data_IF_402798765857
#
_entry.id   IF_402798765857
#
_cell.length_a   1.000
_cell.length_b   1.000
_cell.length_c   1.000
_cell.angle_alpha   90.00
_cell.angle_beta   90.00
_cell.angle_gamma   90.00
#
_symmetry.space_group_name_H-M   'P 1'
#
loop_
_entity.id
_entity.type
_entity.pdbx_description
1 polymer ?
#
# COMPACT_ATOMS: atom_id res chain seq x y z
N UNK A 1 17.61 -8.08 5.38
CA UNK A 1 17.55 -7.42 4.72
C UNK A 1 16.00 -7.55 4.44
N UNK A 2 14.90 -6.12 4.29
CA UNK A 2 13.33 -6.72 3.74
C UNK A 2 13.92 -6.15 2.14
N UNK A 3 13.33 -7.82 1.38
CA UNK A 3 13.47 -7.48 -0.57
C UNK A 3 12.44 -6.49 -0.92
N UNK A 4 12.64 -5.30 -1.67
CA UNK A 4 11.69 -4.92 -2.70
C UNK A 4 10.59 -5.63 -2.84
N UNK A 5 10.81 -6.46 -2.63
CA UNK A 5 9.24 -7.23 -3.29
C UNK A 5 7.99 -7.32 -1.69
N UNK A 6 8.64 -7.13 -0.44
CA UNK A 6 7.96 -6.90 0.36
C UNK A 6 6.85 -5.56 0.18
N UNK A 7 7.45 -4.48 -0.22
CA UNK A 7 7.24 -3.01 -0.79
C UNK A 7 5.92 -3.18 -1.41
N UNK A 8 5.83 -4.03 -2.50
CA UNK A 8 5.88 -4.20 -3.71
C UNK A 8 4.13 -4.80 -3.52
N UNK A 9 4.60 -5.97 -2.75
CA UNK A 9 3.04 -7.14 -2.08
C UNK A 9 2.32 -6.22 -1.39
N UNK A 10 2.65 -5.32 -0.21
CA UNK A 10 2.19 -4.40 0.89
C UNK A 10 0.89 -3.25 0.30
N UNK A 11 1.73 -2.79 -0.83
CA UNK A 11 1.07 -1.95 -1.62
C UNK A 11 -0.06 -2.52 -2.54
N UNK A 12 0.15 -3.71 -3.61
CA UNK A 12 -1.30 -3.92 -3.93
C UNK A 12 -2.17 -4.78 -2.65
N UNK A 13 -1.18 -5.46 -1.55
CA UNK A 13 -3.00 -5.69 -0.37
C UNK A 13 -3.43 -4.39 -0.09
N UNK A 14 -2.43 -3.71 0.19
CA UNK A 14 -3.63 -2.08 0.79
C UNK A 14 -4.53 -1.51 -0.55
N UNK A 15 -4.14 -1.61 -1.36
CA UNK A 15 -5.01 -1.00 -2.45
C UNK A 15 -6.32 -1.95 -2.89
N UNK A 16 -5.88 -3.52 -2.93
CA UNK A 16 -7.65 -4.13 -3.10
C UNK A 16 -7.75 -4.19 -1.68
N UNK A 17 -7.52 -3.98 -0.46
CA UNK A 17 -8.65 -3.95 0.36
C UNK A 17 -8.69 -2.64 0.40
N UNK A 18 -8.65 -1.32 0.56
CA UNK A 18 -9.79 -0.43 0.38
C UNK A 18 -10.51 -1.18 -1.03
N UNK A 19 -10.13 -1.54 -1.97
CA UNK A 19 -11.23 -1.21 -3.15
C UNK A 19 -12.15 -2.34 -2.56
N UNK A 20 -11.70 -3.16 -1.99
CA UNK A 20 -13.35 -4.24 -1.43
C UNK A 20 -13.63 -3.64 -0.39
N UNK A 21 -12.57 -2.44 0.74
CA UNK A 21 -13.82 -1.94 1.34
C UNK A 21 -15.22 -0.74 0.55
N UNK A 22 -14.70 -0.51 -0.37
CA UNK A 22 -15.54 0.53 -1.47
C UNK A 22 -16.48 0.11 -2.14
N UNK A 23 -16.21 -0.84 -2.69
CA UNK A 23 -16.76 -1.64 -3.82
C UNK A 23 -17.23 -2.73 -2.96
N UNK A 24 -17.62 -3.39 -1.88
CA UNK A 24 -17.96 -4.60 -1.48
C UNK A 24 -18.95 -4.56 -0.48
N UNK A 25 -17.90 -3.50 0.64
CA UNK A 25 -18.75 -3.38 1.81
C UNK A 25 -19.47 -1.95 1.80
N UNK A 26 -19.52 -1.52 1.46
CA UNK A 26 -20.48 -0.25 1.21
C UNK A 26 -21.73 -0.35 0.55
N UNK A 27 -21.62 -1.46 -0.74
CA UNK A 27 -22.79 -1.95 -1.28
C UNK A 27 -23.37 -2.67 -0.48
N UNK A 28 -22.85 -3.74 0.28
CA UNK A 28 -22.90 -4.15 1.15
C UNK A 28 -24.38 -3.73 2.52
N UNK A 29 -23.63 -2.82 2.97
CA UNK A 29 -24.41 -1.56 4.35
C UNK A 29 -25.73 -1.32 3.67
N UNK A 30 -25.39 -0.60 1.99
CA UNK A 30 -26.61 0.30 2.03
C UNK A 30 -28.13 -0.47 1.20
N UNK A 31 -27.72 -2.01 0.50
CA UNK A 31 -28.30 -2.81 -0.22
C UNK A 31 -28.77 -3.72 0.31
N UNK A 32 -28.16 -4.42 1.47
CA UNK A 32 -28.51 -5.44 2.13
C UNK A 32 -28.62 -5.25 3.65
N UNK A 33 -28.55 -4.24 4.19
CA UNK A 33 -28.03 -3.56 5.54
C UNK A 33 -27.91 -4.25 6.68
N UNK A 34 -26.00 -4.85 6.21
CA UNK A 34 -25.19 -5.64 6.74
C UNK A 34 -24.39 -5.02 7.00
N UNK A 35 -24.31 -4.20 8.38
CA UNK A 35 -23.03 -3.29 8.49
C UNK A 35 -21.95 -3.61 9.40
N UNK A 36 -22.02 -5.21 9.36
CA UNK A 36 -21.16 -5.93 10.14
C UNK A 36 -19.99 -6.23 9.12
N UNK A 37 -20.47 -6.05 7.93
CA UNK A 37 -18.92 -6.08 6.50
C UNK A 37 -18.28 -4.99 6.27
N UNK A 38 -18.89 -3.93 6.66
CA UNK A 38 -17.79 -2.69 7.00
C UNK A 38 -17.07 -2.58 8.02
N UNK A 39 -17.44 -3.52 9.03
CA UNK A 39 -16.46 -3.12 10.39
C UNK A 39 -15.43 -4.06 10.25
N UNK A 40 -15.80 -5.32 9.89
CA UNK A 40 -14.99 -6.43 9.22
C UNK A 40 -13.75 -5.59 8.36
N UNK A 41 -14.14 -5.84 7.20
CA UNK A 41 -13.16 -5.34 6.07
C UNK A 41 -12.93 -4.19 6.72
N UNK A 42 -13.20 -2.63 7.09
CA UNK A 42 -12.74 -1.95 7.42
C UNK A 42 -11.75 -1.88 8.53
N UNK A 43 -11.41 -3.03 9.51
CA UNK A 43 -10.30 -3.80 10.67
C UNK A 43 -9.26 -4.27 9.95
N UNK A 44 -9.54 -5.32 8.88
CA UNK A 44 -8.71 -5.80 8.06
C UNK A 44 -7.95 -4.83 6.95
N UNK A 45 -8.98 -3.81 6.47
CA UNK A 45 -8.01 -2.57 5.96
C UNK A 45 -7.10 -2.12 6.38
N UNK A 46 -7.77 -1.49 7.69
CA UNK A 46 -6.89 -0.47 8.87
C UNK A 46 -5.47 -1.35 9.52
N UNK A 47 -5.40 -2.64 9.63
CA UNK A 47 -4.74 -3.57 9.52
C UNK A 47 -3.31 -3.20 8.48
N UNK A 48 -3.71 -4.16 7.29
CA UNK A 48 -3.30 -3.21 6.43
C UNK A 48 -2.47 -2.12 5.95
N UNK A 49 -3.09 -0.82 5.82
CA UNK A 49 -3.08 0.18 6.10
C UNK A 49 -1.59 0.68 7.07
N UNK A 50 -1.79 0.51 8.04
CA UNK A 50 -0.44 0.55 9.17
C UNK A 50 0.92 -0.30 8.96
N UNK A 51 0.07 -1.85 8.24
CA UNK A 51 1.69 -2.43 8.50
C UNK A 51 2.11 -2.12 6.56
N UNK A 52 1.75 -0.91 5.73
CA UNK A 52 1.98 -0.38 4.32
C UNK A 52 2.96 0.83 5.00
N UNK A 53 2.27 1.78 6.03
CA UNK A 53 3.05 2.62 6.48
C UNK A 53 4.25 2.13 7.31
N UNK A 54 4.06 1.26 8.08
CA UNK A 54 5.69 0.78 8.49
C UNK A 54 6.72 0.34 7.63
N UNK A 55 5.90 -0.58 6.77
CA UNK A 55 6.95 -0.79 5.74
C UNK A 55 7.70 0.35 5.11
N UNK A 56 6.43 1.32 4.68
CA UNK A 56 7.36 2.51 3.98
C UNK A 56 8.77 3.71 5.06
N UNK A 57 8.34 3.50 6.33
CA UNK A 57 9.29 3.63 7.53
C UNK A 57 10.23 3.42 7.11
N UNK A 58 10.67 1.90 7.24
CA UNK A 58 11.86 1.52 7.49
C UNK A 58 12.55 1.35 6.54
N UNK A 59 12.02 1.60 4.55
CA UNK A 59 12.49 1.66 3.84
C UNK A 59 12.92 3.04 3.73
N UNK A 60 12.26 3.92 4.28
CA UNK A 60 12.57 5.01 4.12
C UNK A 60 13.89 5.85 5.19
N UNK A 61 14.01 5.32 6.80
CA UNK A 61 15.09 5.05 7.46
C UNK A 61 16.15 4.42 7.10
N UNK A 62 16.00 3.22 6.20
CA UNK A 62 17.35 2.94 5.60
C UNK A 62 17.57 3.68 4.25
N UNK A 63 17.34 4.23 4.06
CA UNK A 63 17.76 4.96 2.84
C UNK A 63 17.50 4.58 2.03
N UNK A 64 16.58 3.58 1.73
CA UNK A 64 16.50 2.55 0.21
C UNK A 64 15.58 3.67 -0.84
N UNK A 65 14.69 4.75 0.11
CA UNK A 65 13.68 4.76 -1.13
C UNK A 65 13.80 6.75 -0.53
N UNK A 66 13.17 8.08 -0.95
CA UNK A 66 13.43 9.39 -1.28
C UNK A 66 12.56 9.54 -0.27
N UNK A 67 12.21 10.91 0.35
CA UNK A 67 11.20 11.13 1.28
C UNK A 67 10.16 11.71 0.45
N UNK A 68 10.29 12.02 -0.93
CA UNK A 68 9.20 12.60 -1.67
C UNK A 68 8.58 11.05 -2.31
N UNK A 69 9.08 10.04 -2.39
CA UNK A 69 8.58 8.28 -2.78
C UNK A 69 8.03 7.99 -1.68
N UNK A 70 8.38 8.18 -0.24
CA UNK A 70 7.75 8.07 0.61
C UNK A 70 6.51 8.53 0.82
N UNK A 71 6.32 9.73 0.70
CA UNK A 71 5.31 10.87 1.19
C UNK A 71 4.10 10.91 -0.08
N UNK A 72 4.56 9.94 -1.38
CA UNK A 72 3.93 9.61 -2.48
C UNK A 72 3.10 8.60 -2.18
N UNK A 73 4.04 7.55 -1.88
CA UNK A 73 2.76 6.44 -1.70
C UNK A 73 2.13 6.45 -0.32
N UNK A 74 2.03 7.17 0.53
CA UNK A 74 1.12 6.98 1.48
C UNK A 74 0.06 7.98 1.53
N UNK A 75 0.29 8.76 0.52
CA UNK A 75 -0.70 10.00 0.03
C UNK A 75 -1.54 8.55 -0.69
N UNK A 76 -0.87 8.13 -1.87
CA UNK A 76 -1.75 7.09 -2.80
C UNK A 76 -2.48 6.21 -2.30
N UNK A 77 -1.89 5.27 -0.98
CA UNK A 77 -2.74 4.37 0.06
C UNK A 77 -3.90 4.91 0.61
N UNK A 78 -3.97 6.15 0.29
CA UNK A 78 -5.13 7.13 1.14
C UNK A 78 -6.35 7.62 0.18
N UNK A 79 -5.89 7.48 -1.38
CA UNK A 79 -6.92 8.07 -2.40
C UNK A 79 -7.22 6.43 -3.26
N UNK A 80 -9.02 5.80 -2.96
CA UNK A 80 -8.88 4.88 -4.25
C UNK A 80 -8.58 5.09 -5.28
N UNK A 81 -7.75 3.74 -5.69
CA UNK A 81 -7.11 3.05 -6.66
C UNK A 81 -5.40 3.63 -6.43
N UNK A 82 -5.35 4.54 -6.02
CA UNK A 82 -3.92 5.27 -5.63
C UNK A 82 -3.11 4.07 -5.07
N UNK A 83 -3.60 2.57 -4.08
CA UNK A 83 -2.61 2.11 -3.93
C UNK A 83 -2.42 1.00 -5.05
N UNK A 84 -3.13 0.40 -6.44
CA UNK A 84 -2.63 0.31 -7.56
C UNK A 84 -1.76 0.83 -8.47
N UNK A 85 -2.14 2.04 -8.37
CA UNK A 85 -1.16 3.02 -9.36
C UNK A 85 0.40 2.98 -8.83
N UNK A 86 0.42 3.03 -7.40
CA UNK A 86 1.52 2.80 -6.46
C UNK A 86 2.53 1.93 -6.16
N UNK A 87 1.43 0.73 -7.11
CA UNK A 87 2.26 -0.78 -7.66
C UNK A 87 2.86 -0.45 -8.83
N UNK A 88 1.96 -0.35 -9.60
CA UNK A 88 2.48 -0.08 -11.15
C UNK A 88 3.70 0.67 -11.64
N UNK A 89 3.77 1.45 -10.55
CA UNK A 89 4.69 2.81 -10.28
C UNK A 89 6.30 1.98 -10.12
N UNK A 90 5.79 1.36 -8.78
CA UNK A 90 6.97 0.61 -7.95
C UNK A 90 7.31 -0.42 -9.25
N UNK A 91 6.51 -1.05 -10.05
CA UNK A 91 6.99 -2.16 -10.62
C UNK A 91 8.14 -1.41 -12.26
N UNK A 92 7.67 0.04 -12.65
CA UNK A 92 8.73 0.36 -13.23
C UNK A 92 9.51 0.73 -12.96
N UNK A 93 10.09 0.51 -11.23
CA UNK A 93 11.48 1.59 -10.86
C UNK A 93 12.21 0.59 -10.26
N UNK A 94 11.72 -0.53 -10.06
CA UNK A 94 12.02 -2.26 -9.56
C UNK A 94 13.59 -1.84 -9.86
N UNK A 95 14.18 -2.32 -11.33
CA UNK A 95 15.19 -2.16 -12.00
C UNK A 95 16.33 -1.25 -11.57
N UNK A 96 15.70 0.26 -11.74
CA UNK A 96 16.54 1.62 -11.32
C UNK A 96 16.72 1.64 -9.77
N UNK A 97 15.61 1.44 -8.83
CA UNK A 97 15.91 1.26 -7.47
C UNK A 97 17.29 0.06 -6.92
N UNK A 98 16.92 -1.32 -7.19
CA UNK A 98 17.79 -1.63 -7.28
C UNK A 98 19.25 -1.81 -7.28
N UNK A 99 19.56 -1.44 -8.77
CA UNK A 99 20.93 -0.45 -9.23
C UNK A 99 21.60 0.32 -8.44
N UNK A 100 20.66 1.28 -7.72
CA UNK A 100 20.81 2.55 -6.74
C UNK A 100 21.31 1.97 -5.27
N UNK A 101 20.79 0.90 -5.02
CA UNK A 101 20.76 0.21 -3.92
C UNK A 101 22.30 -0.60 -3.80
N UNK A 102 22.57 -1.28 -5.01
CA UNK A 102 23.67 -2.22 -5.29
C UNK A 102 25.27 -1.19 -5.92
N UNK A 103 24.96 0.29 -6.03
CA UNK A 103 25.84 1.22 -5.90
C UNK A 103 26.43 1.78 -4.72
N UNK A 104 26.15 1.47 -3.54
CA UNK A 104 26.46 2.64 -2.32
C UNK A 104 27.20 1.17 -1.26
N UNK A 105 28.30 0.32 -2.14
CA UNK A 105 28.81 -0.19 -1.44
C UNK A 105 30.32 -0.82 -2.10
#
# INVERSE_FOLDING_TARGET
MLKFSYLRWSSFLEGTTLLTLLFIAMPLKYWFDIPKAVTIVGTIHGYAFVMFILIILIYLIGQKIKTLTALRLAIGSIIPFGGIINDYWLKSKEPSIEDGASQKW
#
